data_IF_472825186615
#
_entry.id   IF_472825186615
#
_cell.length_a   1.000
_cell.length_b   1.000
_cell.length_c   1.000
_cell.angle_alpha   90.00
_cell.angle_beta   90.00
_cell.angle_gamma   90.00
#
_symmetry.space_group_name_H-M   'P 1'
#
loop_
_entity.id
_entity.type
_entity.pdbx_description
1 polymer ?
#
# COMPACT_ATOMS: atom_id res chain seq x y z
N UNK A 1 -9.23 10.82 -21.61
CA UNK A 1 -9.88 9.83 -20.96
C UNK A 1 -10.78 8.66 -22.35
N UNK A 2 -11.79 9.20 -23.53
CA UNK A 2 -12.54 8.07 -24.32
C UNK A 2 -11.72 7.07 -24.67
N UNK A 3 -10.72 6.87 -24.69
CA UNK A 3 -9.36 6.13 -25.36
C UNK A 3 -9.39 4.65 -24.40
N UNK A 4 -9.02 4.92 -23.21
CA UNK A 4 -8.85 4.32 -22.32
C UNK A 4 -10.12 3.24 -21.67
N UNK A 5 -11.74 3.81 -22.01
CA UNK A 5 -12.85 3.15 -21.70
C UNK A 5 -12.63 2.20 -22.61
N UNK A 6 -12.16 2.62 -23.88
CA UNK A 6 -12.80 1.57 -25.11
C UNK A 6 -11.83 -0.03 -25.24
N UNK A 7 -10.56 0.95 -24.30
CA UNK A 7 -9.59 -0.49 -24.88
C UNK A 7 -9.71 -1.12 -23.21
N UNK A 8 -10.21 -0.81 -22.11
CA UNK A 8 -10.69 -1.49 -21.40
C UNK A 8 -12.08 -2.86 -21.36
N UNK A 9 -12.28 -2.55 -22.88
CA UNK A 9 -13.16 -3.48 -23.17
C UNK A 9 -13.21 -5.02 -22.68
N UNK A 10 -12.22 -5.03 -22.88
CA UNK A 10 -11.57 -6.74 -22.89
C UNK A 10 -10.49 -6.83 -21.42
N UNK A 11 -11.57 -7.21 -20.32
CA UNK A 11 -10.84 -7.51 -18.88
C UNK A 11 -9.94 -8.51 -18.67
N UNK A 12 -10.25 -9.32 -20.14
CA UNK A 12 -9.17 -10.83 -19.79
C UNK A 12 -8.22 -10.41 -20.48
N UNK A 13 -7.55 -8.92 -21.38
CA UNK A 13 -6.04 -9.66 -22.01
C UNK A 13 -4.93 -9.16 -21.33
N UNK A 14 -3.96 -9.57 -21.10
CA UNK A 14 -2.56 -8.74 -19.89
C UNK A 14 -2.13 -7.80 -20.34
N UNK A 15 -2.27 -7.67 -21.36
CA UNK A 15 -1.66 -5.78 -21.78
C UNK A 15 -2.72 -4.68 -21.42
N UNK A 16 -3.80 -4.85 -21.10
CA UNK A 16 -5.09 -3.86 -20.78
C UNK A 16 -4.84 -3.78 -19.30
N UNK A 17 -4.77 -5.31 -18.93
CA UNK A 17 -5.02 -5.41 -17.11
C UNK A 17 -3.64 -4.85 -16.66
N UNK A 18 -2.55 -5.09 -17.24
CA UNK A 18 -1.12 -4.47 -16.93
C UNK A 18 -1.07 -2.81 -17.03
N UNK A 19 -1.69 -2.26 -17.75
CA UNK A 19 -1.91 -0.65 -17.11
C UNK A 19 -3.09 -0.27 -16.51
N UNK A 20 -3.93 -1.03 -16.25
CA UNK A 20 -4.64 -0.70 -15.22
C UNK A 20 -4.35 -1.09 -14.08
N UNK A 21 -3.47 -2.44 -13.63
CA UNK A 21 -2.91 -2.80 -12.71
C UNK A 21 -1.69 -1.58 -11.91
N UNK A 22 -1.31 -0.64 -12.80
CA UNK A 22 0.36 0.35 -12.65
C UNK A 22 -0.97 1.64 -12.63
N UNK A 23 -2.15 1.75 -12.81
CA UNK A 23 -3.17 2.94 -12.30
C UNK A 23 -2.96 2.59 -11.02
N UNK A 24 -3.69 1.65 -10.16
CA UNK A 24 -4.12 0.95 -9.20
C UNK A 24 -2.82 0.79 -8.57
N UNK A 25 -2.05 0.70 -8.85
CA UNK A 25 -0.31 0.79 -8.07
C UNK A 25 -0.15 2.13 -7.44
N UNK A 26 -0.50 3.04 -8.37
CA UNK A 26 0.13 4.11 -8.29
C UNK A 26 -0.73 5.02 -7.07
N UNK A 27 -2.02 4.72 -7.12
CA UNK A 27 -3.26 4.89 -6.25
C UNK A 27 -2.80 4.90 -4.86
N UNK A 28 -2.36 3.51 -4.73
CA UNK A 28 -1.97 2.23 -3.51
C UNK A 28 -0.53 3.51 -2.83
N UNK A 29 0.35 3.50 -3.46
CA UNK A 29 1.82 3.73 -3.41
C UNK A 29 1.90 5.96 -3.52
N UNK A 30 1.07 6.39 -3.65
CA UNK A 30 1.02 7.60 -3.18
C UNK A 30 1.07 8.01 -1.53
N UNK A 31 0.05 7.09 -0.95
CA UNK A 31 0.03 7.36 0.45
C UNK A 31 0.83 7.69 1.00
N UNK A 32 1.86 6.97 1.00
CA UNK A 32 2.96 6.93 1.62
C UNK A 32 4.53 7.21 0.62
N UNK A 33 4.18 7.72 -0.13
CA UNK A 33 4.84 8.47 -1.08
C UNK A 33 6.35 9.24 -1.17
N UNK A 34 8.15 8.91 -1.15
CA UNK A 34 8.82 9.26 -0.51
C UNK A 34 9.95 10.04 -1.33
N UNK A 35 11.35 10.62 -1.02
CA UNK A 35 12.40 10.84 -2.23
C UNK A 35 13.30 10.34 -0.98
N UNK A 36 14.95 10.04 -1.55
CA UNK A 36 15.93 10.20 -1.07
C UNK A 36 16.91 10.53 -1.73
N UNK A 37 16.80 12.40 -1.32
CA UNK A 37 17.62 13.33 -2.21
C UNK A 37 19.05 13.32 -1.63
N UNK A 38 19.38 12.80 -0.65
CA UNK A 38 20.43 12.84 0.02
C UNK A 38 21.57 11.19 -0.71
N UNK A 39 21.06 10.47 -0.98
CA UNK A 39 21.48 9.08 -1.66
C UNK A 39 22.45 9.41 -2.90
N UNK A 40 23.89 9.38 -2.44
CA UNK A 40 24.77 9.56 -3.53
C UNK A 40 25.52 11.09 -3.33
N UNK A 41 25.15 11.12 -1.93
CA UNK A 41 25.61 12.66 -2.04
C UNK A 41 27.10 12.39 -1.04
N UNK A 42 27.78 13.32 -0.59
CA UNK A 42 28.21 13.14 0.72
C UNK A 42 27.52 13.45 1.77
N UNK A 43 26.54 13.39 2.54
CA UNK A 43 25.80 13.89 3.42
C UNK A 43 25.41 12.96 4.17
N UNK A 44 25.44 13.03 5.54
CA UNK A 44 24.89 11.96 6.60
C UNK A 44 23.09 12.13 6.15
N UNK A 45 23.06 10.55 5.89
CA UNK A 45 21.66 10.29 5.52
C UNK A 45 21.26 9.80 6.95
N UNK A 46 19.98 10.77 7.68
CA UNK A 46 19.41 10.62 8.83
C UNK A 46 18.61 8.95 8.44
N UNK A 47 18.58 8.04 9.87
CA UNK A 47 18.38 7.26 10.27
C UNK A 47 17.36 6.83 11.57
N UNK A 48 16.43 5.74 11.36
CA UNK A 48 15.65 5.47 12.67
C UNK A 48 16.58 5.06 13.48
N UNK A 49 16.02 4.82 15.26
CA UNK A 49 16.67 3.76 16.01
C UNK A 49 17.05 2.57 15.76
N UNK A 50 15.83 1.98 14.61
CA UNK A 50 16.28 0.40 13.91
C UNK A 50 17.43 0.78 12.53
N UNK A 51 17.66 1.34 12.22
CA UNK A 51 18.61 2.05 11.40
C UNK A 51 17.98 2.02 9.78
N UNK A 52 17.13 2.62 9.97
CA UNK A 52 16.19 2.31 8.65
C UNK A 52 16.51 4.17 7.97
N UNK A 53 16.73 4.25 6.78
CA UNK A 53 17.26 5.46 6.08
C UNK A 53 16.03 5.97 6.12
N UNK A 54 16.32 7.65 6.28
CA UNK A 54 14.92 8.54 6.29
C UNK A 54 14.94 9.50 4.87
N UNK A 55 13.89 9.93 4.44
CA UNK A 55 13.89 10.51 3.13
C UNK A 55 13.24 11.57 3.21
N UNK A 56 12.82 12.42 2.63
CA UNK A 56 11.80 13.25 2.24
C UNK A 56 10.42 12.97 1.82
N UNK A 57 8.97 12.96 2.59
CA UNK A 57 7.72 12.56 2.25
C UNK A 57 7.33 13.40 0.62
N UNK A 58 6.54 13.07 0.00
CA UNK A 58 5.97 14.00 -0.61
C UNK A 58 4.82 14.60 -0.36
N UNK A 59 4.29 15.86 -0.54
CA UNK A 59 3.66 17.04 0.06
C UNK A 59 2.49 16.33 -0.14
N UNK A 60 2.24 15.19 -1.23
CA UNK A 60 0.56 14.53 -1.33
C UNK A 60 0.34 13.01 -0.32
N UNK A 61 1.50 12.94 0.09
CA UNK A 61 1.58 11.56 1.02
C UNK A 61 1.25 11.87 2.38
N UNK A 62 0.43 12.11 3.05
CA UNK A 62 -0.46 12.62 3.72
C UNK A 62 -0.41 11.54 5.32
N UNK A 63 0.07 10.66 5.16
CA UNK A 63 0.33 9.63 5.96
C UNK A 63 1.39 9.90 7.00
N UNK A 64 2.30 10.06 6.17
CA UNK A 64 3.74 10.62 6.92
C UNK A 64 3.36 11.83 7.88
N UNK A 65 2.71 12.87 7.50
CA UNK A 65 2.48 13.90 8.72
C UNK A 65 0.86 13.22 9.65
N UNK A 66 -0.05 12.83 8.90
CA UNK A 66 -1.14 12.84 9.96
C UNK A 66 -0.55 11.86 10.98
N UNK A 67 0.10 10.70 10.29
CA UNK A 67 0.17 9.82 11.78
C UNK A 67 1.99 9.71 12.03
N UNK A 68 2.67 10.28 11.53
CA UNK A 68 4.12 10.85 12.19
C UNK A 68 4.88 9.56 12.10
N UNK A 69 4.78 8.77 10.77
CA UNK A 69 5.66 7.86 10.16
C UNK A 69 6.74 8.23 9.44
N UNK A 70 7.54 7.95 10.16
CA UNK A 70 9.09 8.43 9.48
C UNK A 70 8.90 8.29 7.73
N UNK A 71 9.79 9.00 6.65
CA UNK A 71 9.63 8.70 5.50
C UNK A 71 10.73 7.62 4.99
N UNK A 72 10.67 6.29 5.15
CA UNK A 72 11.33 5.06 5.25
C UNK A 72 10.45 3.85 4.18
N UNK A 73 11.51 3.24 3.47
CA UNK A 73 11.07 2.05 2.38
C UNK A 73 10.24 1.37 2.97
N UNK A 74 9.87 1.05 4.53
CA UNK A 74 9.34 0.15 5.32
C UNK A 74 7.83 0.95 5.46
N UNK A 75 7.64 2.02 5.66
CA UNK A 75 6.60 2.70 5.98
C UNK A 75 5.86 2.79 4.34
N UNK A 76 6.79 3.22 3.89
CA UNK A 76 6.37 3.20 2.28
C UNK A 76 5.71 1.51 1.84
N UNK A 77 6.52 0.60 2.00
CA UNK A 77 6.26 -0.94 1.52
C UNK A 77 4.88 -1.23 2.22
N UNK A 78 4.67 -0.89 4.09
CA UNK A 78 3.42 -1.22 3.94
C UNK A 78 2.45 -1.14 4.13
N UNK A 79 2.46 0.56 3.87
CA UNK A 79 1.37 1.31 3.50
C UNK A 79 0.52 1.18 2.12
N UNK A 80 1.60 0.87 1.29
CA UNK A 80 1.63 0.59 -0.35
C UNK A 80 0.46 -0.99 0.00
N UNK A 81 1.18 -1.43 0.60
CA UNK A 81 0.46 -3.03 0.56
C UNK A 81 -1.01 -3.48 1.30
N UNK A 82 -1.09 -2.16 2.24
CA UNK A 82 -2.54 -2.35 3.15
C UNK A 82 -3.82 -1.67 1.89
N UNK A 83 -2.79 -1.25 0.98
CA UNK A 83 -3.55 0.14 0.13
C UNK A 83 -3.98 -1.34 -1.05
N UNK A 84 -3.22 -2.02 -1.51
CA UNK A 84 -3.02 -3.07 -2.31
C UNK A 84 -4.22 -4.42 -1.97
N UNK A 85 -3.75 -4.82 -0.52
CA UNK A 85 -4.73 -5.48 0.11
C UNK A 85 -6.26 -5.14 0.04
N UNK A 86 -6.67 -3.93 0.16
CA UNK A 86 -7.68 -3.18 -0.35
C UNK A 86 -8.81 -3.75 -1.85
N UNK A 87 -7.49 -3.60 -2.88
CA UNK A 87 -8.26 -3.65 -4.06
C UNK A 87 -8.08 -5.42 -3.99
N UNK A 88 -7.21 -6.26 -3.48
CA UNK A 88 -7.35 -7.46 -3.68
C UNK A 88 -8.52 -8.27 -3.35
N UNK A 89 -9.16 -7.27 -1.87
CA UNK A 89 -10.42 -8.41 -1.36
C UNK A 89 -10.95 -7.42 -2.35
N UNK A 90 -11.62 -6.65 -3.22
CA UNK A 90 -12.52 -6.16 -4.08
C UNK A 90 -12.09 -7.10 -5.52
N UNK A 91 -11.30 -7.33 -6.00
CA UNK A 91 -10.29 -8.30 -7.35
C UNK A 91 -11.41 -9.36 -6.78
N UNK A 92 -11.03 -10.20 -5.76
CA UNK A 92 -11.25 -11.86 -5.43
C UNK A 92 -12.67 -12.26 -5.31
N UNK A 93 -13.46 -11.10 -5.81
CA UNK A 93 -14.87 -10.81 -6.08
C UNK A 93 -15.50 -10.35 -7.32
N UNK A 94 -14.33 -11.25 -8.28
CA UNK A 94 -14.46 -11.18 -10.02
C UNK A 94 -14.50 -12.47 -10.19
N UNK A 95 -14.55 -12.95 -11.65
CA UNK A 95 -14.54 -14.06 -12.40
C UNK A 95 -13.14 -14.57 -12.16
N UNK A 96 -13.14 -15.98 -12.11
CA UNK A 96 -11.81 -16.75 -11.43
C UNK A 96 -10.62 -16.42 -12.33
N UNK A 97 -10.96 -16.26 -13.80
CA UNK A 97 -9.89 -16.10 -14.85
C UNK A 97 -9.31 -14.63 -14.81
N UNK A 98 -10.23 -13.74 -14.55
CA UNK A 98 -9.45 -12.27 -13.69
C UNK A 98 -8.92 -11.89 -12.99
N UNK A 99 -9.08 -12.83 -11.25
CA UNK A 99 -8.48 -12.62 -10.35
C UNK A 99 -7.35 -12.96 -10.67
N UNK A 100 -6.82 -13.73 -11.29
CA UNK A 100 -5.42 -14.07 -11.20
C UNK A 100 -4.39 -13.18 -12.15
N UNK A 101 -5.45 -12.73 -13.04
CA UNK A 101 -4.11 -11.98 -13.81
C UNK A 101 -4.39 -10.78 -13.23
N UNK A 102 -5.44 -10.27 -12.75
CA UNK A 102 -5.20 -8.43 -11.88
C UNK A 102 -4.47 -8.78 -10.32
N UNK A 103 -4.59 -9.94 -9.69
CA UNK A 103 -3.89 -9.57 -8.77
C UNK A 103 -2.32 -10.00 -9.18
N UNK A 104 -1.99 -10.87 -10.05
CA UNK A 104 -0.67 -10.40 -10.69
C UNK A 104 0.05 -9.43 -10.81
N UNK A 105 -0.80 -9.13 -12.12
CA UNK A 105 -0.02 -7.45 -12.30
C UNK A 105 -0.43 -6.80 -11.41
N UNK A 106 -1.26 -6.33 -10.30
CA UNK A 106 -0.94 -5.61 -9.23
C UNK A 106 0.09 -5.64 -8.32
N UNK A 107 0.42 -7.33 -8.04
CA UNK A 107 1.43 -7.62 -7.45
C UNK A 107 3.06 -7.21 -8.05
N UNK A 108 3.24 -7.34 -9.36
CA UNK A 108 4.36 -7.22 -10.24
C UNK A 108 4.74 -5.96 -10.64
N UNK A 109 3.62 -4.62 -10.47
CA UNK A 109 3.69 -3.17 -10.22
C UNK A 109 4.30 -3.18 -9.00
N UNK A 110 4.14 -3.59 -7.91
CA UNK A 110 4.60 -3.72 -6.47
C UNK A 110 5.99 -3.96 -6.52
N UNK A 111 6.24 -5.02 -7.23
CA UNK A 111 7.82 -5.09 -7.09
C UNK A 111 8.62 -4.49 -7.72
N UNK A 112 8.33 -4.42 -9.07
CA UNK A 112 8.96 -3.24 -10.37
C UNK A 112 9.36 -1.98 -8.89
N UNK A 113 8.30 -1.87 -8.38
CA UNK A 113 8.95 -0.29 -8.26
C UNK A 113 10.06 -0.61 -6.64
N UNK A 114 9.18 -1.58 -5.78
CA UNK A 114 10.56 -2.07 -4.55
C UNK A 114 11.42 -2.10 -5.17
N UNK A 115 11.34 -2.77 -6.60
CA UNK A 115 13.44 -3.03 -6.75
C UNK A 115 13.74 -1.73 -7.17
N UNK A 116 12.73 -0.94 -7.71
CA UNK A 116 13.53 0.23 -8.16
C UNK A 116 13.65 1.51 -6.93
N UNK A 117 13.80 1.14 -6.15
CA UNK A 117 14.25 2.31 -4.73
C UNK A 117 14.74 1.45 -4.31
N UNK A 118 14.90 0.07 -4.26
CA UNK A 118 16.28 -0.49 -3.41
C UNK A 118 17.61 0.39 -4.79
N UNK A 119 17.40 0.00 -5.83
CA UNK A 119 18.49 0.42 -6.67
C UNK A 119 18.84 2.05 -6.14
N UNK A 120 17.32 2.96 -6.68
CA UNK A 120 17.95 4.50 -7.03
C UNK A 120 17.42 5.21 -5.01
N UNK A 121 16.97 4.69 -4.93
CA UNK A 121 16.76 4.77 -2.65
C UNK A 121 17.78 4.59 -2.31
N UNK A 122 18.76 3.44 -2.02
CA UNK A 122 19.23 2.88 -1.08
C UNK A 122 20.65 2.25 -1.95
N UNK A 123 20.99 2.75 -2.94
CA UNK A 123 21.98 1.77 -3.94
C UNK A 123 22.44 0.63 -3.75
N UNK A 124 21.46 -0.19 -3.37
CA UNK A 124 21.63 -1.10 -3.44
C UNK A 124 22.04 -2.76 -4.78
N UNK A 125 23.68 -2.22 -4.98
CA UNK A 125 23.98 -2.45 -6.11
C UNK A 125 23.83 -4.34 -6.29
N UNK A 126 24.35 -4.79 -5.11
CA UNK A 126 24.15 -6.44 -5.17
C UNK A 126 22.87 -6.71 -5.30
N UNK A 127 22.92 -8.07 -6.66
CA UNK A 127 21.70 -7.75 -7.19
C UNK A 127 21.27 -9.64 -6.17
N UNK A 128 22.25 -10.23 -5.29
CA UNK A 128 21.77 -10.96 -4.48
C UNK A 128 21.53 -10.78 -3.24
N UNK A 129 21.43 -9.50 -2.46
CA UNK A 129 20.70 -8.88 -1.81
C UNK A 129 19.39 -8.49 -2.30
N UNK A 130 19.52 -7.47 -3.27
CA UNK A 130 18.25 -6.85 -3.86
C UNK A 130 17.12 -8.50 -3.85
N UNK A 131 17.57 -9.67 -4.59
CA UNK A 131 16.92 -10.63 -4.99
C UNK A 131 16.18 -11.52 -3.02
N UNK A 132 17.00 -11.68 -2.10
CA UNK A 132 16.49 -11.95 -0.85
C UNK A 132 15.83 -10.72 -0.20
N UNK A 133 15.72 -9.27 -0.35
CA UNK A 133 14.86 -8.69 0.12
C UNK A 133 13.23 -8.88 -0.19
N UNK A 134 13.29 -8.87 -1.56
CA UNK A 134 12.28 -8.71 -2.66
C UNK A 134 11.86 -10.41 -2.33
N UNK A 135 12.05 -11.12 -1.93
CA UNK A 135 11.67 -12.49 -1.07
C UNK A 135 11.29 -12.16 0.12
N UNK A 136 11.59 -11.63 0.82
CA UNK A 136 11.22 -11.59 2.33
C UNK A 136 10.22 -10.80 2.13
N UNK A 137 10.30 -9.49 1.50
CA UNK A 137 8.60 -8.38 1.22
C UNK A 137 7.44 -9.51 0.73
N UNK A 138 7.66 -10.67 -0.20
CA UNK A 138 6.82 -11.61 -0.35
C UNK A 138 6.03 -12.42 0.16
N UNK A 139 7.17 -12.65 1.43
CA UNK A 139 6.66 -13.49 2.54
C UNK A 139 5.66 -12.39 3.36
N UNK A 140 6.50 -11.35 3.30
CA UNK A 140 5.15 -10.07 4.50
C UNK A 140 4.30 -10.05 4.15
N UNK A 141 3.95 -9.81 2.55
CA UNK A 141 2.76 -9.57 1.60
C UNK A 141 1.93 -10.84 2.04
N UNK A 142 2.39 -12.27 2.41
CA UNK A 142 1.66 -13.18 2.08
C UNK A 142 0.90 -12.96 3.64
N UNK A 143 1.83 -12.90 4.47
CA UNK A 143 1.66 -12.68 6.14
C UNK A 143 0.33 -11.29 6.56
N UNK A 144 0.54 -10.52 5.89
CA UNK A 144 -0.33 -9.30 5.86
C UNK A 144 -1.50 -9.68 5.25
N UNK A 145 -2.00 -10.38 4.42
CA UNK A 145 -3.35 -11.06 3.41
C UNK A 145 -3.49 -11.29 4.54
N UNK A 146 -3.06 -12.40 5.47
CA UNK A 146 -3.93 -14.12 6.21
C UNK A 146 -4.15 -12.79 7.43
N UNK A 147 -3.21 -11.59 7.78
CA UNK A 147 -3.51 -11.55 8.87
C UNK A 147 -4.52 -10.40 9.11
N UNK A 148 -4.81 -9.38 7.92
CA UNK A 148 -5.98 -8.87 7.28
C UNK A 148 -7.40 -9.51 7.06
N UNK A 149 -7.12 -10.23 6.83
CA UNK A 149 -8.45 -11.58 6.29
C UNK A 149 -8.80 -12.26 7.41
N UNK A 150 -7.91 -12.42 8.01
CA UNK A 150 -8.45 -12.81 9.85
C UNK A 150 -9.24 -11.58 10.80
N UNK A 151 -8.26 -9.91 10.53
CA UNK A 151 -8.98 -9.15 11.23
C UNK A 151 -10.18 -8.98 10.51
N UNK A 152 -10.44 -8.65 9.52
CA UNK A 152 -11.78 -8.37 8.68
C UNK A 152 -12.85 -9.72 9.37
N UNK A 153 -12.72 -10.94 9.14
CA UNK A 153 -13.48 -11.81 9.29
C UNK A 153 -13.81 -11.66 10.95
N UNK A 154 -13.21 -11.34 11.93
CA UNK A 154 -13.33 -11.72 13.51
C UNK A 154 -13.29 -10.02 14.10
N UNK A 155 -13.15 -9.62 13.95
CA UNK A 155 -13.65 -7.84 13.89
C UNK A 155 -12.45 -6.90 14.22
N UNK A 156 -12.86 -5.94 14.57
CA UNK A 156 -12.05 -4.48 14.50
C UNK A 156 -10.98 -4.69 15.80
N UNK A 157 -11.15 -5.49 16.64
CA UNK A 157 -9.90 -5.73 17.67
C UNK A 157 -8.74 -6.69 17.32
N UNK A 158 -9.26 -7.71 16.23
CA UNK A 158 -8.27 -8.28 15.73
C UNK A 158 -7.46 -7.39 14.17
N UNK A 159 -8.53 -6.90 13.45
CA UNK A 159 -7.90 -5.65 13.12
C UNK A 159 -6.46 -5.03 13.17
N UNK A 160 -7.66 -4.41 14.04
CA UNK A 160 -6.51 -3.17 15.10
C UNK A 160 -5.01 -3.81 15.28
N UNK A 161 -4.91 -5.19 16.20
CA UNK A 161 -3.79 -6.05 15.98
C UNK A 161 -3.04 -6.25 14.98
N UNK A 162 -3.10 -6.51 13.81
CA UNK A 162 -3.44 -6.81 12.61
C UNK A 162 -2.17 -5.24 11.71
N UNK A 163 -2.89 -4.12 12.05
CA UNK A 163 -2.88 -3.04 11.92
C UNK A 163 -1.74 -2.63 12.28
N UNK A 164 -1.86 -2.55 14.00
CA UNK A 164 -0.60 -2.17 14.69
C UNK A 164 0.62 -3.18 14.39
N UNK A 165 1.20 -4.50 14.32
CA UNK A 165 2.33 -5.33 13.89
C UNK A 165 2.62 -4.69 13.08
N UNK A 166 1.88 -4.86 11.81
CA UNK A 166 2.25 -4.23 10.11
C UNK A 166 2.43 -2.67 9.93
N UNK A 167 1.74 -1.46 10.23
CA UNK A 167 2.23 -0.44 10.29
C UNK A 167 2.75 0.14 11.13
N UNK A 168 2.75 -0.05 12.47
CA UNK A 168 3.03 0.77 13.85
C UNK A 168 4.77 -0.30 14.10
N UNK A 169 4.78 -1.43 13.44
CA UNK A 169 5.80 -2.39 13.44
C UNK A 169 6.11 -2.92 14.92
N UNK A 170 4.83 -2.97 15.49
CA UNK A 170 4.23 -2.90 16.93
C UNK A 170 5.22 -2.28 18.10
N UNK A 171 5.70 -1.23 17.81
CA UNK A 171 5.54 -0.32 18.72
C UNK A 171 4.53 0.49 19.66
N UNK A 172 5.13 0.72 20.69
CA UNK A 172 4.28 1.00 22.30
C UNK A 172 3.78 2.36 22.13
N UNK A 173 4.91 3.37 21.01
CA UNK A 173 4.99 4.76 21.34
C UNK A 173 4.04 5.19 20.45
N UNK A 174 2.90 4.47 20.31
CA UNK A 174 2.06 5.71 19.64
C UNK A 174 0.26 6.05 19.74
N UNK A 175 -0.20 6.83 19.48
CA UNK A 175 -1.59 7.03 19.33
C UNK A 175 -2.43 6.01 19.26
N UNK A 176 -3.52 5.51 19.86
CA UNK A 176 -4.39 4.45 19.88
C UNK A 176 -5.10 4.71 19.08
N UNK A 177 -5.52 6.43 18.79
CA UNK A 177 -6.40 7.26 18.01
C UNK A 177 -6.35 6.89 16.56
N UNK A 178 -5.11 7.01 15.89
CA UNK A 178 -4.56 6.51 14.97
C UNK A 178 -4.78 5.38 14.68
N UNK A 179 -4.39 4.39 15.45
CA UNK A 179 -5.23 2.90 15.05
C UNK A 179 -6.08 2.96 14.63
N UNK A 180 -7.30 3.55 15.59
CA UNK A 180 -8.55 3.14 15.73
C UNK A 180 -9.09 3.66 14.09
N UNK A 181 -8.43 5.17 13.26
CA UNK A 181 -8.69 5.66 12.43
C UNK A 181 -7.74 5.00 11.32
N UNK A 182 -6.65 4.33 11.02
CA UNK A 182 -6.53 3.24 9.95
C UNK A 182 -7.52 2.52 10.23
N UNK A 183 -8.38 1.61 11.38
CA UNK A 183 -9.05 0.64 11.59
C UNK A 183 -10.49 1.36 10.39
N UNK A 184 -10.90 2.19 10.60
CA UNK A 184 -12.27 2.76 10.73
C UNK A 184 -11.84 2.73 8.59
N UNK A 185 -11.20 3.84 8.29
CA UNK A 185 -10.28 3.61 7.08
C UNK A 185 -10.79 2.39 6.49
N UNK A 186 -10.22 1.24 6.61
CA UNK A 186 -10.03 0.18 6.26
C UNK A 186 -11.55 -0.27 5.74
N UNK A 187 -12.35 -0.27 6.78
CA UNK A 187 -13.63 -0.17 7.33
C UNK A 187 -14.81 0.60 5.65
N UNK A 188 -14.38 1.48 5.94
CA UNK A 188 -14.93 2.48 4.91
C UNK A 188 -14.66 2.73 3.33
N UNK A 189 -13.01 1.89 3.49
CA UNK A 189 -12.47 1.58 2.10
C UNK A 189 -12.85 0.51 1.76
N UNK A 190 -13.32 -0.72 2.57
CA UNK A 190 -13.91 -1.78 1.54
C UNK A 190 -15.22 -1.64 1.06
N UNK A 191 -16.46 -0.76 2.24
CA UNK A 191 -18.00 -0.37 1.76
C UNK A 191 -17.32 0.28 0.89
N UNK A 192 -17.11 1.22 0.43
CA UNK A 192 -16.86 1.80 -1.20
C UNK A 192 -16.17 1.05 -2.30
N UNK A 193 -15.32 -0.24 -2.51
CA UNK A 193 -15.06 -0.58 -3.32
C UNK A 193 -16.13 -1.90 -3.44
N UNK A 194 -16.76 -2.17 -2.26
CA UNK A 194 -17.62 -3.48 -3.08
C UNK A 194 -18.80 -2.42 -3.60
N UNK A 195 -19.25 -1.22 -3.74
CA UNK A 195 -20.04 -0.58 -4.62
C UNK A 195 -19.49 -0.27 -6.06
N UNK A 196 -18.20 -0.77 -5.97
CA UNK A 196 -17.63 -0.90 -7.52
C UNK A 196 -18.03 -1.95 -8.45
N UNK A 197 -18.99 -2.32 -9.13
CA UNK A 197 -19.17 -3.37 -9.90
C UNK A 197 -18.68 -4.26 -10.27
N UNK A 198 -17.93 -3.21 -11.43
CA UNK A 198 -17.19 -3.99 -12.61
C UNK A 198 -15.35 -3.81 -12.15
N UNK A 199 -14.65 -4.82 -12.49
CA UNK A 199 -13.24 -4.64 -12.42
C UNK A 199 -12.52 -3.53 -12.48
N UNK A 200 -12.75 -3.56 -14.16
CA UNK A 200 -11.94 -2.16 -14.97
C UNK A 200 -12.46 -1.30 -14.68
N UNK A 201 -13.83 -1.11 -13.61
CA UNK A 201 -13.77 0.54 -12.94
C UNK A 201 -12.94 0.71 -11.61
N UNK A 202 -12.53 0.01 -11.35
CA UNK A 202 -11.41 -0.14 -10.15
C UNK A 202 -10.33 1.03 -10.16
N UNK A 203 -9.91 1.04 -11.72
CA UNK A 203 -8.67 2.09 -11.83
C UNK A 203 -9.06 3.95 -11.83
N UNK A 204 -10.83 4.24 -11.59
CA UNK A 204 -11.02 5.15 -11.38
C UNK A 204 -11.59 5.26 -9.90
N UNK A 205 -11.60 3.98 -9.04
CA UNK A 205 -11.79 4.59 -7.65
C UNK A 205 -10.44 5.03 -6.91
N UNK A 206 -11.11 5.96 -6.15
CA UNK A 206 -10.17 6.93 -5.43
C UNK A 206 -10.29 6.95 -3.59
N UNK A 207 -9.24 6.61 -2.93
CA UNK A 207 -9.11 6.42 -1.69
C UNK A 207 -9.66 8.05 -1.10
N UNK A 208 -10.31 7.80 -0.04
CA UNK A 208 -10.91 8.89 0.58
C UNK A 208 -9.35 9.73 1.59
N UNK A 209 -9.27 10.79 1.62
CA UNK A 209 -8.87 11.52 2.51
C UNK A 209 -8.59 10.89 4.05
N UNK A 210 -7.91 11.00 4.62
CA UNK A 210 -7.80 10.63 6.30
C UNK A 210 -8.74 11.47 6.86
N UNK A 211 -8.71 12.73 6.89
CA UNK A 211 -9.48 14.09 7.45
C UNK A 211 -10.79 13.68 6.95
N UNK A 212 -11.66 12.29 6.14
CA UNK A 212 -12.90 12.25 6.75
C UNK A 212 -12.69 11.27 8.09
N UNK A 213 -11.77 10.22 7.89
CA UNK A 213 -12.02 9.22 9.19
C UNK A 213 -11.90 10.15 10.58
N UNK A 214 -10.93 11.00 11.02
CA UNK A 214 -10.47 11.63 11.72
C UNK A 214 -11.91 12.12 12.95
N UNK A 215 -13.18 12.80 11.70
CA UNK A 215 -14.04 13.43 12.64
C UNK A 215 -14.58 12.17 13.14
N UNK A 216 -14.45 10.87 12.81
CA UNK A 216 -15.14 9.51 13.61
C UNK A 216 -14.68 8.98 14.93
N UNK A 217 -13.77 9.40 15.38
CA UNK A 217 -12.68 8.92 16.54
C UNK A 217 -12.51 10.26 17.16
N UNK A 218 -13.34 11.73 17.02
CA UNK A 218 -13.35 12.70 18.04
C UNK A 218 -14.58 12.47 18.70
N UNK A 219 -14.88 11.70 19.74
CA UNK A 219 -15.92 11.59 20.74
C UNK A 219 -15.12 12.16 21.32
N UNK A 220 -15.85 13.38 21.69
CA UNK A 220 -15.77 13.97 22.88
C UNK A 220 -15.21 13.69 24.28
#
# INVERSE_FOLDING_TARGET
MHRIQKALGNASSPYTVHGAAEILFKECAKHAAYKTPLVGTDEEIPTTEDGEEIGVSDEQALWHKEFRFPATFSTWSQITMLHMYLFTVRIRNAPPDQVKIWQRCLQDQFFYAAEDRMVVNHNMQAGIVRSRYLKDLYVQWRGLIAAYDEGIAKGDAVLAAAIWRNIFKAREDFDIRHLAQIVSYVRHSLQKLESVLLITKLVDFKFSSLSAEKAVIEIP
#
